data_IF_308516709967
#
_entry.id   IF_308516709967
#
_cell.length_a   1.000
_cell.length_b   1.000
_cell.length_c   1.000
_cell.angle_alpha   90.00
_cell.angle_beta   90.00
_cell.angle_gamma   90.00
#
_symmetry.space_group_name_H-M   'P 1'
#
loop_
_entity.id
_entity.type
_entity.pdbx_description
1 polymer ?
#
# COMPACT_ATOMS: atom_id res chain seq x y z
N UNK A 1 -7.79 26.31 -3.72
CA UNK A 1 -6.63 25.05 -4.34
C UNK A 1 -6.48 24.58 -2.63
N UNK A 2 -6.07 22.48 -3.15
CA UNK A 2 -5.97 22.26 -2.45
C UNK A 2 -4.55 22.29 -1.77
N UNK A 3 -3.82 21.81 -0.53
CA UNK A 3 -2.63 22.71 -0.33
C UNK A 3 -1.56 21.37 0.30
N UNK A 4 -2.60 20.41 -0.48
CA UNK A 4 -1.92 18.89 -0.54
C UNK A 4 -1.70 18.54 -2.17
N UNK A 5 -0.61 17.90 -2.52
CA UNK A 5 0.28 17.44 -3.73
C UNK A 5 0.31 16.12 -3.70
N UNK A 6 -0.11 15.19 -4.23
CA UNK A 6 -0.09 13.79 -4.19
C UNK A 6 0.81 13.42 -5.71
N UNK A 7 1.60 12.69 -5.73
CA UNK A 7 2.73 12.32 -7.12
C UNK A 7 2.55 10.83 -6.56
N UNK A 8 1.76 9.96 -7.49
CA UNK A 8 1.72 8.78 -7.46
C UNK A 8 1.60 8.10 -8.72
N UNK A 9 1.25 6.58 -9.02
CA UNK A 9 0.61 5.84 -9.86
C UNK A 9 0.26 4.61 -9.21
N UNK A 10 -1.18 4.61 -9.57
CA UNK A 10 -2.25 3.26 -9.56
C UNK A 10 -1.45 1.83 -9.58
N UNK A 11 -0.29 1.68 -8.19
CA UNK A 11 0.16 0.73 -7.98
C UNK A 11 0.10 -0.14 -6.70
N UNK A 12 0.45 -0.76 -6.40
CA UNK A 12 -0.24 -1.11 -4.67
C UNK A 12 0.95 -0.30 -3.62
N UNK A 13 1.90 0.60 -3.67
CA UNK A 13 2.33 1.50 -2.50
C UNK A 13 1.52 3.03 -3.36
N UNK A 14 1.29 3.35 -4.45
CA UNK A 14 0.62 4.04 -4.60
C UNK A 14 -0.88 4.22 -3.70
N UNK A 15 -1.93 3.21 -4.45
CA UNK A 15 -3.05 3.07 -4.00
C UNK A 15 -3.01 3.31 -2.25
N UNK A 16 -2.08 2.91 -1.31
CA UNK A 16 -1.72 3.06 -0.11
C UNK A 16 -2.50 4.95 0.26
N UNK A 17 -1.73 5.12 0.00
CA UNK A 17 -1.71 6.70 -0.06
C UNK A 17 -3.20 7.49 -0.55
N UNK A 18 -3.30 7.07 -2.02
CA UNK A 18 -4.37 7.59 -2.50
C UNK A 18 -5.62 7.27 -1.78
N UNK A 19 -5.70 5.65 -1.39
CA UNK A 19 -7.02 5.35 -0.48
C UNK A 19 -7.08 6.49 0.45
N UNK A 20 -5.70 6.41 1.60
CA UNK A 20 -6.02 7.33 2.64
C UNK A 20 -6.42 8.77 2.70
N UNK A 21 -5.62 9.04 1.53
CA UNK A 21 -6.49 10.76 0.94
C UNK A 21 -8.08 10.80 0.91
N UNK A 22 -8.59 10.00 -0.09
CA UNK A 22 -9.57 9.46 0.20
C UNK A 22 -11.17 8.96 1.01
N UNK A 23 -10.52 8.22 2.00
CA UNK A 23 -10.74 7.43 3.21
C UNK A 23 -11.11 9.13 4.29
N UNK A 24 -9.92 9.81 4.39
CA UNK A 24 -9.42 10.90 5.22
C UNK A 24 -10.49 12.34 4.68
N UNK A 25 -10.49 11.96 3.84
CA UNK A 25 -11.87 12.86 3.11
C UNK A 25 -10.62 14.45 2.95
N UNK A 26 -9.26 14.08 2.52
CA UNK A 26 -8.45 14.86 2.56
C UNK A 26 -8.70 15.77 0.99
N UNK A 27 -8.84 17.30 1.16
CA UNK A 27 -8.70 17.69 -0.76
C UNK A 27 -7.05 17.65 -1.04
N UNK A 28 -6.75 17.49 -2.16
CA UNK A 28 -5.47 17.24 -2.52
C UNK A 28 -5.67 17.31 -4.40
N UNK A 29 -4.28 17.27 -4.77
CA UNK A 29 -4.13 17.36 -6.07
C UNK A 29 -3.44 16.05 -6.51
N UNK A 30 -4.04 15.68 -7.42
CA UNK A 30 -2.63 14.40 -7.86
C UNK A 30 -2.27 14.91 -9.11
N UNK A 31 -0.76 14.60 -8.63
CA UNK A 31 -0.24 14.27 -10.19
C UNK A 31 0.35 12.57 -10.11
N UNK A 32 0.25 12.43 -11.82
CA UNK A 32 0.90 11.09 -11.78
C UNK A 32 2.53 11.51 -11.99
N UNK A 33 3.21 10.41 -11.72
CA UNK A 33 4.13 9.68 -12.04
C UNK A 33 4.59 8.60 -12.67
N UNK A 34 4.82 8.35 -14.16
CA UNK A 34 4.68 7.38 -15.59
C UNK A 34 5.87 6.86 -14.92
N UNK A 35 6.36 5.65 -14.01
CA UNK A 35 7.43 5.04 -13.93
C UNK A 35 7.51 4.20 -15.09
N UNK A 36 6.87 3.89 -16.08
CA UNK A 36 7.07 3.14 -17.25
C UNK A 36 7.80 4.13 -18.40
N UNK A 37 7.67 5.39 -18.08
CA UNK A 37 8.33 7.08 -18.76
C UNK A 37 9.53 7.53 -17.82
N UNK A 38 10.07 7.28 -17.43
CA UNK A 38 11.39 7.38 -16.05
C UNK A 38 10.75 8.93 -15.68
N UNK A 39 9.40 9.21 -15.59
CA UNK A 39 9.01 10.41 -14.44
C UNK A 39 9.79 10.08 -13.38
N UNK A 40 10.24 9.37 -12.29
CA UNK A 40 10.39 8.94 -11.45
C UNK A 40 12.08 10.31 -11.11
N UNK A 41 12.60 9.90 -12.44
CA UNK A 41 14.18 9.93 -12.30
C UNK A 41 14.22 11.76 -12.76
N UNK A 42 12.81 12.39 -13.20
CA UNK A 42 12.89 13.53 -13.55
C UNK A 42 13.70 14.87 -12.23
N UNK A 43 14.11 15.63 -12.38
CA UNK A 43 14.88 16.28 -11.45
C UNK A 43 13.57 17.07 -10.60
N UNK A 44 12.88 17.55 -11.22
CA UNK A 44 11.37 17.92 -10.27
C UNK A 44 11.26 17.22 -9.48
N UNK A 45 10.90 15.79 -9.52
CA UNK A 45 10.73 14.53 -8.64
C UNK A 45 11.35 13.97 -7.56
N UNK A 46 13.26 14.06 -8.10
CA UNK A 46 13.83 13.73 -7.08
C UNK A 46 14.52 14.72 -6.12
N UNK A 47 13.98 15.95 -6.35
CA UNK A 47 13.89 17.09 -5.29
C UNK A 47 12.87 16.81 -4.20
N UNK A 48 11.62 15.98 -4.76
CA UNK A 48 10.77 15.82 -3.88
C UNK A 48 10.74 14.86 -2.92
N UNK A 49 11.84 13.37 -4.01
CA UNK A 49 12.15 12.03 -3.05
C UNK A 49 13.24 11.60 -3.73
N UNK A 50 14.71 12.10 -3.09
CA UNK A 50 16.12 11.62 -3.24
C UNK A 50 16.09 9.95 -3.61
N UNK A 51 14.90 9.27 -3.44
CA UNK A 51 14.76 7.84 -3.18
C UNK A 51 13.94 7.72 -4.97
N UNK A 52 13.56 8.41 -5.57
CA UNK A 52 13.29 8.52 -6.61
C UNK A 52 12.21 7.32 -7.11
N UNK A 53 11.44 7.20 -6.12
CA UNK A 53 10.03 6.16 -6.23
C UNK A 53 8.77 6.65 -5.42
N UNK A 54 7.77 5.96 -6.29
CA UNK A 54 6.41 6.58 -5.84
C UNK A 54 5.74 6.13 -4.37
N UNK A 55 5.05 6.22 -4.25
CA UNK A 55 4.12 7.80 -3.66
C UNK A 55 5.27 8.78 -2.90
N UNK A 56 5.13 10.46 -2.89
CA UNK A 56 5.12 11.38 -1.82
C UNK A 56 4.09 12.25 -2.26
N UNK A 57 4.17 12.98 -1.31
CA UNK A 57 3.20 14.19 -1.05
C UNK A 57 4.21 15.38 -1.05
N UNK A 58 3.39 16.54 -1.03
CA UNK A 58 3.94 17.56 -0.20
C UNK A 58 3.02 18.57 0.19
N UNK A 59 2.70 19.05 1.82
CA UNK A 59 1.64 19.57 1.92
C UNK A 59 2.27 20.70 2.72
N UNK A 60 1.51 21.88 1.92
CA UNK A 60 1.60 23.53 2.67
C UNK A 60 1.42 23.96 3.99
N UNK A 61 0.65 22.55 4.14
CA UNK A 61 -0.22 23.04 5.40
C UNK A 61 0.37 21.97 6.68
N UNK A 62 1.54 22.02 6.49
CA UNK A 62 2.00 20.57 7.50
C UNK A 62 2.16 21.14 8.98
N UNK A 63 3.02 20.28 9.77
CA UNK A 63 2.92 20.60 11.18
C UNK A 63 3.48 22.44 11.37
N UNK A 64 2.81 22.63 12.20
CA UNK A 64 2.95 24.16 12.58
C UNK A 64 2.76 24.95 11.22
N UNK A 65 2.26 24.65 10.32
CA UNK A 65 1.78 25.52 9.03
C UNK A 65 2.95 25.64 8.46
N UNK A 66 3.60 24.76 8.58
CA UNK A 66 4.68 24.68 7.74
C UNK A 66 4.50 23.76 6.73
N UNK A 67 5.39 24.13 5.32
CA UNK A 67 5.25 22.98 4.11
C UNK A 67 6.24 22.23 4.81
N UNK A 68 5.68 20.68 4.16
CA UNK A 68 6.53 19.67 4.20
C UNK A 68 6.36 18.52 3.72
N UNK A 69 7.05 18.09 3.07
CA UNK A 69 7.70 16.71 2.18
C UNK A 69 7.69 15.14 2.50
N UNK A 70 7.41 14.73 2.01
CA UNK A 70 7.00 12.72 2.55
C UNK A 70 7.48 12.43 1.40
N UNK A 71 8.40 11.27 1.92
CA UNK A 71 8.12 9.48 1.06
C UNK A 71 8.03 8.51 2.01
N UNK A 72 8.07 7.86 1.09
CA UNK A 72 7.67 6.11 1.93
C UNK A 72 6.11 6.14 2.59
N UNK A 73 5.52 5.03 1.84
CA UNK A 73 3.75 5.45 1.84
C UNK A 73 3.41 5.09 3.55
N UNK A 74 4.19 3.70 4.11
CA UNK A 74 3.57 3.99 5.41
C UNK A 74 4.45 5.33 6.16
N UNK A 75 5.07 6.27 6.12
CA UNK A 75 5.21 7.49 6.90
C UNK A 75 4.48 8.64 6.42
N UNK A 76 3.42 8.57 5.17
CA UNK A 76 2.71 8.68 5.06
C UNK A 76 1.42 8.71 5.29
N UNK A 77 1.23 7.09 5.39
CA UNK A 77 -0.24 6.97 5.99
C UNK A 77 -0.10 7.12 7.62
N UNK A 78 1.24 7.39 8.17
CA UNK A 78 0.98 7.83 9.76
C UNK A 78 0.79 8.90 9.75
N UNK A 79 2.15 10.07 8.93
CA UNK A 79 1.41 11.46 8.87
C UNK A 79 0.13 12.06 8.82
N UNK A 80 -0.31 11.34 7.74
CA UNK A 80 -2.16 11.80 7.71
C UNK A 80 -2.93 10.83 8.61
N UNK A 81 -3.29 10.16 9.01
CA UNK A 81 -3.63 9.41 10.16
C UNK A 81 -3.36 10.42 11.69
N UNK A 82 -2.34 10.72 11.96
CA UNK A 82 -1.96 12.04 13.07
C UNK A 82 -2.60 13.38 12.77
N UNK A 83 -2.15 14.00 11.24
CA UNK A 83 -3.06 15.11 10.52
C UNK A 83 -4.73 15.42 11.36
N UNK A 84 -5.20 13.97 10.69
CA UNK A 84 -6.73 13.69 10.78
C UNK A 84 -7.17 13.74 11.75
N UNK A 85 -6.59 12.79 12.83
CA UNK A 85 -7.01 12.16 13.91
C UNK A 85 -7.97 11.15 13.29
N UNK A 86 -8.13 10.46 12.44
CA UNK A 86 -8.34 9.14 12.36
C UNK A 86 -7.81 8.13 11.23
N UNK A 87 -8.55 6.70 11.56
CA UNK A 87 -8.21 5.63 11.32
C UNK A 87 -6.23 5.11 11.92
N UNK A 88 -6.68 5.75 12.88
CA UNK A 88 -5.40 5.14 14.27
C UNK A 88 -5.96 5.29 15.60
N UNK A 89 -5.53 4.02 16.40
CA UNK A 89 -6.47 3.96 17.37
C UNK A 89 -5.70 5.39 18.48
N UNK A 90 -6.63 5.53 19.38
CA UNK A 90 -6.07 7.06 20.12
C UNK A 90 -5.72 6.73 21.63
N UNK A 91 -5.70 4.97 21.80
CA UNK A 91 -4.63 4.66 22.89
C UNK A 91 -3.50 4.00 22.23
N UNK A 92 -2.45 4.25 23.55
CA UNK A 92 -0.78 3.75 23.43
C UNK A 92 -1.30 1.93 22.87
N UNK A 93 -2.03 1.42 23.15
CA UNK A 93 -1.71 0.16 22.74
C UNK A 93 -2.47 -0.27 21.39
N UNK A 94 -3.22 0.17 21.06
CA UNK A 94 -4.03 0.40 19.60
C UNK A 94 -2.92 1.07 18.42
N UNK A 95 -2.22 2.21 19.02
CA UNK A 95 -1.52 2.55 18.40
C UNK A 95 -0.08 2.01 18.09
N UNK A 96 0.80 1.38 18.91
CA UNK A 96 2.04 0.52 18.72
C UNK A 96 1.29 -0.38 17.65
N UNK A 97 0.02 -1.32 18.22
CA UNK A 97 -0.28 -2.04 17.23
C UNK A 97 -0.12 -2.51 16.04
N UNK A 98 -1.21 -0.79 15.30
CA UNK A 98 -0.79 -0.63 14.20
C UNK A 98 0.32 -0.07 13.34
N UNK A 99 1.12 0.43 14.39
CA UNK A 99 2.49 0.53 13.82
C UNK A 99 3.46 -0.54 13.40
N UNK A 100 2.86 -2.13 14.16
CA UNK A 100 3.69 -3.11 14.46
C UNK A 100 3.13 -3.63 13.25
N UNK A 101 2.29 -3.65 12.53
CA UNK A 101 1.53 -4.20 11.52
C UNK A 101 1.61 -3.54 10.23
N UNK A 102 2.07 -2.18 10.50
CA UNK A 102 2.72 -1.07 9.63
C UNK A 102 4.03 -1.42 9.21
N UNK A 103 5.01 -1.73 9.82
CA UNK A 103 6.25 -1.89 9.48
C UNK A 103 6.20 -3.59 9.06
N UNK A 104 5.29 -4.37 9.72
CA UNK A 104 5.68 -5.88 9.13
C UNK A 104 5.09 -5.91 7.48
N UNK A 105 4.38 -4.80 6.66
CA UNK A 105 3.96 -4.40 5.46
C UNK A 105 4.97 -3.78 5.08
N UNK A 106 5.54 -3.52 5.56
CA UNK A 106 6.69 -2.15 5.31
C UNK A 106 8.01 -2.79 4.90
N UNK A 107 8.24 -3.61 5.62
CA UNK A 107 9.43 -4.48 5.84
C UNK A 107 9.57 -6.41 5.23
N UNK A 108 7.84 -6.37 5.16
CA UNK A 108 8.28 -8.42 4.80
C UNK A 108 6.51 -8.37 3.45
N UNK A 109 5.46 -7.90 3.99
CA UNK A 109 4.48 -7.83 2.72
C UNK A 109 4.89 -7.35 1.08
N UNK A 110 5.48 -5.79 1.63
CA UNK A 110 5.49 -5.28 0.06
C UNK A 110 6.54 -5.50 0.01
N UNK A 111 7.91 -5.85 0.10
CA UNK A 111 8.90 -5.84 -0.54
C UNK A 111 8.57 -7.68 -0.73
N UNK A 112 8.10 -8.56 -0.24
CA UNK A 112 7.93 -10.09 -0.24
C UNK A 112 7.04 -10.14 -1.82
N UNK A 113 5.84 -9.61 -1.60
CA UNK A 113 4.94 -9.89 -2.62
C UNK A 113 5.80 -9.25 -3.75
N UNK A 114 6.46 -8.13 -3.99
CA UNK A 114 7.01 -6.89 -5.14
C UNK A 114 8.05 -8.38 -5.73
N UNK A 115 9.10 -8.77 -5.14
CA UNK A 115 10.29 -9.82 -5.11
C UNK A 115 8.99 -10.91 -5.83
N UNK A 116 8.30 -11.46 -5.37
CA UNK A 116 7.28 -12.60 -5.99
C UNK A 116 7.14 -12.14 -7.65
N UNK A 117 6.40 -10.94 -7.42
CA UNK A 117 5.68 -10.91 -8.77
C UNK A 117 6.97 -10.36 -9.52
N UNK A 118 7.92 -9.89 -9.70
CA UNK A 118 8.93 -9.65 -10.17
C UNK A 118 9.52 -11.11 -11.15
N UNK A 119 9.69 -12.12 -10.63
CA UNK A 119 10.13 -13.28 -10.92
C UNK A 119 8.87 -14.32 -11.72
N UNK A 120 7.59 -14.12 -11.15
CA UNK A 120 6.43 -14.73 -11.24
C UNK A 120 6.56 -14.66 -12.80
N UNK A 121 6.64 -12.83 -12.68
CA UNK A 121 5.80 -12.02 -14.38
C UNK A 121 6.85 -11.49 -14.57
N UNK A 122 7.60 -10.52 -14.70
CA UNK A 122 8.55 -9.67 -15.14
C UNK A 122 9.36 -10.48 -15.49
N UNK A 123 10.48 -10.90 -14.93
CA UNK A 123 11.61 -11.97 -15.28
C UNK A 123 11.63 -13.44 -15.74
N UNK A 124 9.81 -13.75 -15.85
CA UNK A 124 10.11 -14.88 -16.32
C UNK A 124 10.65 -15.73 -17.63
N UNK A 125 10.74 -14.97 -18.47
CA UNK A 125 11.54 -14.95 -19.71
C UNK A 125 12.93 -14.81 -19.19
N UNK A 126 13.70 -14.22 -18.11
CA UNK A 126 14.75 -13.63 -17.64
C UNK A 126 15.64 -14.16 -17.06
N UNK A 127 14.97 -14.62 -16.20
CA UNK A 127 15.38 -15.89 -15.03
C UNK A 127 15.36 -17.00 -15.22
N UNK A 128 15.86 -18.01 -15.45
CA UNK A 128 15.18 -19.83 -15.88
C UNK A 128 15.65 -20.59 -14.73
N UNK A 129 16.02 -20.00 -13.56
CA UNK A 129 16.64 -21.02 -12.01
C UNK A 129 15.23 -20.85 -11.38
N UNK A 130 14.37 -21.80 -11.10
CA UNK A 130 13.21 -21.68 -10.37
C UNK A 130 13.35 -21.31 -9.15
N UNK A 131 14.63 -21.69 -8.47
CA UNK A 131 14.63 -21.01 -7.10
C UNK A 131 14.04 -19.66 -6.77
N UNK A 132 14.77 -18.88 -7.24
CA UNK A 132 13.94 -17.67 -6.68
C UNK A 132 12.70 -17.41 -6.93
N UNK A 133 11.84 -17.79 -7.82
CA UNK A 133 10.53 -18.12 -7.79
C UNK A 133 9.76 -19.22 -6.69
N UNK A 134 10.12 -20.07 -6.15
CA UNK A 134 9.61 -20.92 -5.67
C UNK A 134 10.18 -20.29 -3.85
N UNK A 135 11.14 -19.93 -4.44
CA UNK A 135 11.44 -18.52 -2.46
C UNK A 135 10.62 -17.67 -2.36
N UNK A 136 10.30 -17.08 -3.14
CA UNK A 136 9.24 -15.89 -3.17
C UNK A 136 7.59 -16.05 -3.19
N UNK A 137 7.09 -17.72 -3.48
CA UNK A 137 6.58 -17.92 -3.90
C UNK A 137 5.75 -18.60 -2.11
N UNK A 138 6.80 -19.59 -1.62
CA UNK A 138 6.77 -20.33 -0.37
C UNK A 138 6.84 -18.57 0.46
N UNK A 139 7.28 -17.48 0.98
CA UNK A 139 7.38 -16.17 1.57
C UNK A 139 5.96 -15.77 1.26
N UNK A 140 5.56 -15.26 0.17
CA UNK A 140 4.44 -14.85 -0.31
C UNK A 140 3.09 -15.74 0.46
N UNK A 141 3.69 -16.81 0.38
CA UNK A 141 2.24 -18.24 1.36
C UNK A 141 2.24 -18.20 2.85
N UNK A 142 3.37 -17.79 3.04
CA UNK A 142 3.40 -17.82 4.43
C UNK A 142 3.33 -16.28 5.00
N UNK A 143 3.34 -15.17 4.32
CA UNK A 143 2.86 -13.72 4.85
C UNK A 143 1.23 -14.25 4.77
N UNK A 144 0.81 -14.39 3.72
CA UNK A 144 -0.74 -15.02 3.98
C UNK A 144 -1.52 -15.47 4.88
N UNK A 145 -0.67 -16.76 5.47
CA UNK A 145 -1.05 -17.61 6.06
C UNK A 145 -0.65 -17.00 7.66
N UNK A 146 -0.21 -15.64 7.81
CA UNK A 146 0.18 -14.44 8.78
C UNK A 146 -1.18 -14.29 9.03
N UNK A 147 -1.75 -13.39 8.12
CA UNK A 147 -2.77 -12.92 7.68
C UNK A 147 -4.32 -13.36 8.24
N UNK A 148 -4.00 -14.41 7.32
CA UNK A 148 -5.16 -15.68 7.58
C UNK A 148 -5.61 -15.83 8.77
N UNK A 149 -4.20 -16.30 9.89
CA UNK A 149 -4.47 -16.66 10.94
C UNK A 149 -4.57 -14.82 12.58
N UNK A 150 -4.46 -13.86 11.83
CA UNK A 150 -5.29 -13.17 12.03
C UNK A 150 -6.68 -12.30 12.04
N UNK A 151 -6.96 -12.49 10.76
CA UNK A 151 -8.20 -12.16 10.09
C UNK A 151 -9.43 -13.35 10.74
N UNK A 152 -8.66 -14.23 10.96
CA UNK A 152 -9.49 -15.36 11.14
C UNK A 152 -9.90 -14.93 12.96
N UNK A 153 -9.45 -13.70 13.58
CA UNK A 153 -10.17 -13.33 14.91
C UNK A 153 -10.98 -12.57 14.77
N UNK A 154 -10.76 -11.22 13.97
CA UNK A 154 -11.38 -10.32 14.00
C UNK A 154 -11.63 -9.53 12.57
N UNK A 155 -12.42 -8.23 12.40
CA UNK A 155 -13.06 -7.87 10.70
C UNK A 155 -11.74 -7.79 10.16
N UNK A 156 -10.93 -6.70 10.51
CA UNK A 156 -9.73 -5.86 10.36
C UNK A 156 -8.55 -6.06 10.86
N UNK A 157 -7.15 -5.75 10.93
CA UNK A 157 -5.79 -6.11 10.56
C UNK A 157 -5.49 -5.65 12.40
N UNK A 158 -6.00 -4.55 12.82
CA UNK A 158 -5.33 -4.49 14.23
C UNK A 158 -6.84 -4.74 15.35
N UNK A 159 -7.85 -4.98 14.90
CA UNK A 159 -9.27 -5.17 16.03
C UNK A 159 -10.41 -4.92 15.02
N UNK A 160 -11.49 -4.45 15.28
CA UNK A 160 -12.53 -4.14 14.96
C UNK A 160 -12.92 -3.20 14.03
N UNK A 161 -12.05 -2.17 14.12
CA UNK A 161 -11.83 -0.61 13.29
C UNK A 161 -10.87 -0.81 12.30
N UNK A 162 -11.17 -0.43 10.92
CA UNK A 162 -10.39 -0.29 9.60
C UNK A 162 -9.43 0.72 9.84
N UNK A 163 -8.02 0.47 9.86
CA UNK A 163 -7.01 1.74 10.01
C UNK A 163 -6.02 1.76 9.03
N UNK A 164 -4.86 2.74 9.17
CA UNK A 164 -3.76 2.78 7.96
C UNK A 164 -3.20 1.01 7.83
N UNK A 165 -3.40 -0.14 8.82
CA UNK A 165 -2.34 -0.76 8.70
C UNK A 165 -3.35 -2.01 7.47
N UNK A 166 -4.90 -1.80 7.41
CA UNK A 166 -5.62 -2.32 6.46
C UNK A 166 -5.37 -1.71 5.09
N UNK A 167 -5.42 -0.09 4.98
CA UNK A 167 -4.81 0.99 3.80
C UNK A 167 -3.35 0.19 3.40
N UNK A 168 -2.42 0.24 4.22
CA UNK A 168 -1.12 -0.61 3.37
C UNK A 168 -1.23 -1.81 3.28
N UNK A 169 -1.52 -3.03 3.78
CA UNK A 169 -1.29 -4.22 3.65
C UNK A 169 -2.61 -4.62 1.75
N UNK A 170 -3.67 -4.20 2.48
CA UNK A 170 -4.80 -4.83 1.13
C UNK A 170 -4.63 -4.40 -0.22
N UNK A 171 -3.77 -3.60 -0.73
CA UNK A 171 -3.84 -3.38 -2.06
C UNK A 171 -2.85 -4.39 -2.54
N UNK A 172 -1.82 -4.71 -2.45
CA UNK A 172 -0.68 -5.69 -2.09
C UNK A 172 -1.43 -7.20 -2.40
N UNK A 173 -2.37 -7.24 -1.54
CA UNK A 173 -3.32 -8.66 -1.57
C UNK A 173 -3.69 -8.61 -3.07
N UNK A 174 -4.92 -7.83 -2.87
CA UNK A 174 -5.06 -7.01 -4.75
C UNK A 174 -4.50 -7.55 -5.94
N UNK A 175 -2.85 -6.78 -5.47
CA UNK A 175 -1.86 -6.86 -6.90
C UNK A 175 -2.09 -8.46 -6.81
N UNK A 176 -1.56 -9.41 -5.94
CA UNK A 176 -1.16 -10.65 -6.29
C UNK A 176 -2.26 -11.36 -7.56
N UNK A 177 -3.80 -11.10 -6.77
CA UNK A 177 -4.71 -11.10 -7.91
C UNK A 177 -4.99 -10.69 -8.99
N UNK A 178 -5.29 -9.48 -8.75
CA UNK A 178 -5.68 -8.45 -10.23
C UNK A 178 -4.65 -8.19 -11.30
N UNK A 179 -3.14 -7.65 -10.85
CA UNK A 179 -2.20 -7.82 -11.27
C UNK A 179 -1.23 -8.86 -11.79
N UNK A 180 -1.24 -9.53 -10.91
CA UNK A 180 -0.37 -10.47 -11.12
C UNK A 180 -0.76 -12.10 -11.57
N UNK A 181 -1.85 -11.91 -11.40
CA UNK A 181 -3.19 -13.34 -12.16
C UNK A 181 -2.31 -14.22 -11.29
N UNK A 182 -1.91 -14.82 -10.45
CA UNK A 182 -1.63 -15.66 -9.41
C UNK A 182 -2.24 -16.06 -8.18
N UNK A 183 -3.93 -16.36 -8.61
CA UNK A 183 -5.06 -16.81 -8.12
C UNK A 183 -5.00 -18.56 -7.83
N UNK A 184 -4.26 -18.97 -8.59
CA UNK A 184 -4.69 -20.12 -8.32
C UNK A 184 -2.81 -20.70 -8.50
N UNK A 185 -1.80 -20.36 -8.60
CA UNK A 185 -0.01 -20.71 -8.33
C UNK A 185 0.13 -19.96 -6.56
N UNK A 186 -0.76 -19.58 -6.30
CA UNK A 186 -0.35 -19.04 -4.86
C UNK A 186 -1.28 -19.94 -4.05
N UNK A 187 -2.68 -20.48 -4.88
CA UNK A 187 -3.86 -21.24 -3.69
C UNK A 187 -4.40 -20.38 -3.17
N UNK A 188 -4.88 -18.91 -3.88
CA UNK A 188 -5.54 -17.97 -2.69
C UNK A 188 -6.58 -18.14 -1.83
N UNK A 189 -7.33 -19.18 -2.84
CA UNK A 189 -8.50 -19.66 -1.44
C UNK A 189 -8.21 -20.77 -0.75
N UNK A 190 -6.89 -21.07 -0.36
CA UNK A 190 -6.64 -21.21 1.16
C UNK A 190 -6.59 -20.49 2.06
N UNK A 191 -6.96 -19.01 1.79
CA UNK A 191 -6.52 -18.07 2.35
C UNK A 191 -7.94 -17.05 2.51
N UNK A 192 -9.23 -17.77 3.17
CA UNK A 192 -10.55 -17.45 2.69
C UNK A 192 -10.93 -16.34 3.69
N UNK A 193 -10.39 -15.95 4.78
CA UNK A 193 -10.57 -14.77 5.66
C UNK A 193 -9.58 -13.75 4.97
N UNK A 194 -8.68 -13.78 4.80
CA UNK A 194 -7.91 -12.72 3.77
C UNK A 194 -8.84 -12.12 2.73
N UNK A 195 -9.16 -13.21 2.23
CA UNK A 195 -9.58 -13.09 0.52
C UNK A 195 -11.20 -12.10 0.64
N UNK A 196 -12.27 -12.34 2.18
CA UNK A 196 -13.05 -11.75 2.58
C UNK A 196 -13.05 -10.14 3.18
N UNK A 197 -11.74 -10.28 4.00
CA UNK A 197 -11.00 -9.03 4.51
C UNK A 197 -10.52 -8.13 3.05
N UNK A 198 -10.46 -8.43 2.12
CA UNK A 198 -9.79 -7.81 0.62
C UNK A 198 -11.55 -7.45 0.49
N UNK A 199 -12.26 -8.11 0.01
CA UNK A 199 -13.69 -7.58 -0.37
C UNK A 199 -14.10 -6.94 0.61
N UNK A 200 -14.20 -6.47 2.11
CA UNK A 200 -14.70 -5.73 2.38
C UNK A 200 -14.31 -4.61 2.88
N UNK A 201 -12.87 -4.72 2.31
CA UNK A 201 -12.35 -3.55 2.21
C UNK A 201 -12.42 -2.57 1.19
N UNK A 202 -12.40 -3.60 -0.06
CA UNK A 202 -13.03 -3.50 -1.43
C UNK A 202 -14.15 -2.46 -1.82
N UNK A 203 -15.13 -3.10 -0.95
CA UNK A 203 -16.25 -2.22 -0.84
C UNK A 203 -16.47 -1.25 -0.56
N UNK A 204 -15.46 -0.42 0.19
CA UNK A 204 -15.70 1.07 0.70
C UNK A 204 -15.90 2.04 -0.76
N UNK A 205 -16.81 3.17 -0.46
CA UNK A 205 -16.80 4.18 -1.85
C UNK A 205 -15.11 4.47 -1.71
N UNK A 206 -14.76 5.30 -0.74
CA UNK A 206 -13.50 5.82 -0.40
C UNK A 206 -12.81 4.79 -0.91
N UNK A 207 -11.88 3.50 -1.16
CA UNK A 207 -11.54 2.65 -1.31
C UNK A 207 -11.67 2.47 -2.90
N UNK A 208 -12.90 2.16 -3.43
CA UNK A 208 -12.81 2.22 -5.01
C UNK A 208 -12.53 3.50 -5.67
N UNK A 209 -12.71 4.85 -4.76
CA UNK A 209 -11.89 5.90 -5.86
C UNK A 209 -10.46 6.18 -5.76
N UNK A 210 -9.90 5.62 -4.61
CA UNK A 210 -8.69 6.04 -4.20
C UNK A 210 -8.12 4.55 -4.48
N UNK A 211 -7.91 3.73 -5.08
CA UNK A 211 -7.26 2.96 -6.36
C UNK A 211 -7.43 3.14 -7.49
N UNK A 212 -8.08 3.78 -7.81
CA UNK A 212 -7.86 4.24 -9.57
C UNK A 212 -7.11 5.52 -9.75
N UNK A 213 -7.02 6.45 -8.52
CA UNK A 213 -6.70 7.34 -8.50
C UNK A 213 -4.85 7.08 -9.34
N UNK A 214 -4.82 8.51 -10.70
CA UNK A 214 -3.12 8.15 -11.24
C UNK A 214 -3.44 7.10 -11.94
N UNK A 215 -4.16 6.15 -12.62
CA UNK A 215 -4.11 4.99 -13.22
C UNK A 215 -3.62 5.50 -15.01
N UNK A 216 -3.00 4.52 -15.40
CA UNK A 216 -2.87 4.76 -16.85
C UNK A 216 -3.89 4.45 -17.45
N UNK A 217 -4.54 5.30 -18.32
CA UNK A 217 -5.54 4.75 -19.41
C UNK A 217 -4.96 4.00 -20.42
#
# INVERSE_FOLDING_TARGET
>A
MPKLTYYGLATPNGQKVSVALEEMEIAYEAKTINILKDDQFTPEFVAINPNSKIPAIVDEDGPDGKLITLFESGAILFYLAEKTGKFMPKDDVGRYKTMQWLMFQMGGIGPMFGQFGHFFKYAKDKCTDPYPKERYTNETRRLLGVLEKELSQRPYIVGEEYTIADMAIFPWVVCLSKFYQAEEHLQLHEFPKTMAWVESCMARPAVQRGMDVCSLS
#
